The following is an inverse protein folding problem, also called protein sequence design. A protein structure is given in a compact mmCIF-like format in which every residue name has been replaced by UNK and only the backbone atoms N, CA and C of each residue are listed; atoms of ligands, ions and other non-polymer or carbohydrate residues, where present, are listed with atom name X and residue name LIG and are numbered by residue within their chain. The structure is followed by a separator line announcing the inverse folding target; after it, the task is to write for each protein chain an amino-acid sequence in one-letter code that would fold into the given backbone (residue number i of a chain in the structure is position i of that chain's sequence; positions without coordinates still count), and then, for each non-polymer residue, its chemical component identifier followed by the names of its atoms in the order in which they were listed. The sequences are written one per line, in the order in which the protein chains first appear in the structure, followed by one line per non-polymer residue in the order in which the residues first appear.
data_IF_256334971148
#
_entry.id   IF_256334971148
#
_cell.length_a   1.000
_cell.length_b   1.000
_cell.length_c   1.000
_cell.angle_alpha   90.00
_cell.angle_beta   90.00
_cell.angle_gamma   90.00
#
_symmetry.space_group_name_H-M   'P 1'
#
loop_
_entity.id
_entity.type
_entity.pdbx_description
1 polymer ?
#
# COMPACT_ATOMS: atom_id res chain seq x y z
N UNK A 1 15.17 9.14 2.22
CA UNK A 1 14.51 8.10 1.51
C UNK A 1 15.54 8.03 0.54
N UNK A 2 15.72 8.71 -0.36
CA UNK A 2 17.15 8.46 -1.74
C UNK A 2 18.75 8.34 -1.30
N UNK A 3 18.63 8.92 0.11
CA UNK A 3 20.08 8.41 0.24
C UNK A 3 19.94 7.06 1.42
N UNK A 4 19.02 6.44 2.09
CA UNK A 4 19.27 5.12 2.48
C UNK A 4 19.21 4.48 1.33
N UNK A 5 18.42 4.24 0.37
CA UNK A 5 18.24 3.54 -1.13
C UNK A 5 19.46 3.45 -1.60
N UNK A 6 20.21 4.40 -1.82
CA UNK A 6 21.73 4.67 -2.46
C UNK A 6 22.88 3.99 -1.64
N UNK A 7 22.43 3.97 0.00
CA UNK A 7 23.52 3.68 0.26
C UNK A 7 23.36 2.11 0.48
N UNK A 8 21.89 1.41 0.93
CA UNK A 8 22.03 -0.02 0.18
C UNK A 8 22.21 -0.18 -0.94
N UNK A 9 22.47 0.72 -2.52
CA UNK A 9 22.99 0.38 -3.58
C UNK A 9 24.47 0.57 -3.77
N UNK A 10 25.64 1.48 -2.62
CA UNK A 10 26.52 1.37 -3.02
C UNK A 10 27.63 1.10 -2.20
N UNK A 11 26.73 0.62 -0.59
CA UNK A 11 27.81 0.36 0.34
C UNK A 11 27.97 -1.22 0.48
N UNK A 12 28.96 -1.68 0.86
CA UNK A 12 28.89 -3.45 0.93
C UNK A 12 28.50 -3.97 2.30
N UNK A 13 27.32 -4.84 1.74
CA UNK A 13 26.35 -5.58 3.16
C UNK A 13 26.02 -6.69 2.75
N UNK A 14 25.34 -7.34 3.23
CA UNK A 14 24.18 -8.58 2.86
C UNK A 14 23.02 -8.66 3.30
N UNK A 15 21.93 -7.58 3.26
CA UNK A 15 20.83 -7.67 3.65
C UNK A 15 20.16 -8.09 1.76
N UNK A 16 18.93 -8.53 2.37
CA UNK A 16 18.25 -9.48 0.66
C UNK A 16 17.38 -8.48 0.63
N UNK A 17 16.71 -8.01 2.05
CA UNK A 17 15.01 -7.37 1.64
C UNK A 17 15.15 -6.06 2.27
N UNK A 18 14.46 -5.05 1.17
CA UNK A 18 14.63 -3.82 2.07
C UNK A 18 12.80 -3.41 2.09
N UNK A 19 12.74 -3.08 2.92
CA UNK A 19 10.90 -2.82 3.58
C UNK A 19 10.79 -1.22 3.54
N UNK A 20 10.14 -0.42 2.51
CA UNK A 20 9.62 0.65 2.58
C UNK A 20 8.42 0.67 3.66
N UNK A 21 8.30 1.15 5.20
CA UNK A 21 7.42 1.31 6.02
C UNK A 21 7.14 2.53 6.41
N UNK A 22 6.03 3.24 6.08
CA UNK A 22 5.32 2.89 5.50
C UNK A 22 4.51 3.88 3.69
N UNK A 23 4.75 3.09 2.51
CA UNK A 23 4.09 4.18 1.88
C UNK A 23 3.29 5.46 2.03
N UNK A 24 2.60 5.33 2.57
CA UNK A 24 1.38 6.28 2.98
C UNK A 24 2.35 7.51 3.87
N UNK A 25 3.48 7.24 4.68
CA UNK A 25 4.04 7.92 5.29
C UNK A 25 4.86 8.69 4.06
N UNK A 26 5.54 7.80 3.43
CA UNK A 26 6.79 8.52 2.17
C UNK A 26 5.98 8.90 1.38
N UNK A 27 4.41 8.96 0.72
CA UNK A 27 3.80 10.18 0.41
C UNK A 27 3.79 11.27 0.77
N UNK A 28 3.69 11.31 2.05
CA UNK A 28 4.22 12.54 2.66
C UNK A 28 4.88 13.65 2.67
N UNK A 29 5.87 12.44 2.52
CA UNK A 29 7.65 13.05 2.57
C UNK A 29 7.61 13.21 0.79
N UNK A 30 7.08 12.84 -0.23
CA UNK A 30 7.16 13.23 -1.35
C UNK A 30 6.57 14.53 -1.33
N UNK A 31 5.15 14.77 -0.97
CA UNK A 31 4.57 16.41 -1.02
C UNK A 31 5.55 17.22 -0.52
N UNK A 32 5.51 16.86 0.51
CA UNK A 32 6.90 18.18 0.91
C UNK A 32 8.06 18.62 0.16
N UNK A 33 8.42 17.32 -0.68
CA UNK A 33 9.74 17.65 -1.84
C UNK A 33 9.08 18.17 -2.97
N UNK A 34 8.13 17.94 -3.36
CA UNK A 34 7.24 18.49 -4.41
C UNK A 34 7.08 19.97 -3.93
N UNK A 35 6.34 20.77 -2.48
CA UNK A 35 6.38 21.86 -2.33
C UNK A 35 7.93 22.39 -2.36
N UNK A 36 8.97 21.88 -1.94
CA UNK A 36 10.58 22.52 -1.64
C UNK A 36 10.82 22.24 -2.74
N UNK A 37 10.69 21.73 -4.02
CA UNK A 37 10.83 22.15 -5.45
C UNK A 37 10.39 23.12 -6.04
N UNK A 38 9.37 23.31 -5.94
CA UNK A 38 8.53 23.76 -6.81
C UNK A 38 7.19 25.05 -5.68
N UNK A 39 8.18 26.12 -4.85
CA UNK A 39 7.39 26.74 -3.99
C UNK A 39 6.42 27.72 -4.22
N UNK A 40 6.19 27.74 -5.44
CA UNK A 40 5.13 28.91 -6.36
C UNK A 40 4.60 28.48 -7.61
N UNK A 41 3.15 28.33 -7.13
CA UNK A 41 2.69 28.46 -8.22
C UNK A 41 2.34 28.81 -9.23
N UNK A 42 2.03 28.48 -10.81
CA UNK A 42 2.24 29.13 -11.88
C UNK A 42 1.48 30.87 -11.46
N UNK A 43 0.46 30.98 -11.20
CA UNK A 43 0.07 32.63 -10.74
C UNK A 43 1.23 33.31 -10.04
N UNK A 44 2.39 32.56 -9.40
CA UNK A 44 3.45 33.42 -8.68
C UNK A 44 3.05 33.62 -7.45
N UNK A 45 2.09 32.78 -6.92
CA UNK A 45 1.41 32.61 -5.59
C UNK A 45 2.51 31.64 -4.69
N UNK A 46 2.55 31.80 -2.92
CA UNK A 46 3.88 30.77 -2.34
C UNK A 46 2.51 29.52 -2.04
N UNK A 47 3.19 28.41 -2.02
CA UNK A 47 2.79 27.01 -1.80
C UNK A 47 3.28 26.90 -0.61
N UNK A 48 2.61 26.58 0.11
CA UNK A 48 2.84 25.88 1.64
C UNK A 48 2.40 23.81 1.99
N UNK A 49 1.22 24.00 1.10
CA UNK A 49 1.14 22.43 1.03
C UNK A 49 0.49 22.68 -0.52
N UNK A 50 0.44 20.45 -0.89
CA UNK A 50 0.69 19.76 -2.09
C UNK A 50 -1.11 20.22 -2.64
N UNK A 51 -2.12 21.11 -2.00
CA UNK A 51 -3.12 21.24 -2.40
C UNK A 51 -3.31 22.78 -3.14
N UNK A 52 -2.13 23.79 -2.83
CA UNK A 52 -1.87 25.01 -3.34
C UNK A 52 -2.08 25.06 -4.70
N UNK A 53 -1.65 24.10 -5.23
CA UNK A 53 -1.35 23.98 -6.82
C UNK A 53 -2.43 23.85 -7.36
N UNK A 54 -3.44 23.72 -6.81
CA UNK A 54 -5.07 23.53 -7.37
C UNK A 54 -5.51 22.20 -7.97
N UNK A 55 -6.75 22.31 -9.14
CA UNK A 55 -7.16 20.51 -9.30
C UNK A 55 -6.08 19.47 -9.45
N UNK A 56 -6.03 18.78 -8.21
CA UNK A 56 -5.34 17.52 -8.39
C UNK A 56 -3.65 17.97 -9.07
N UNK A 57 -3.15 18.71 -9.20
CA UNK A 57 -2.02 19.23 -9.83
C UNK A 57 -1.09 18.95 -9.12
N UNK A 58 -0.70 19.48 -7.45
CA UNK A 58 0.31 18.84 -6.96
C UNK A 58 0.16 17.19 -6.86
N UNK A 59 -0.14 16.77 -6.63
CA UNK A 59 -0.51 15.16 -7.23
C UNK A 59 0.05 14.72 -8.23
N UNK A 60 -0.30 15.52 -9.20
CA UNK A 60 0.82 15.06 -10.90
C UNK A 60 1.57 15.23 -10.41
N UNK A 61 2.13 16.45 -9.94
CA UNK A 61 3.68 16.56 -9.50
C UNK A 61 4.19 15.46 -8.68
N UNK A 62 3.69 14.88 -8.09
CA UNK A 62 3.80 13.85 -7.00
C UNK A 62 4.84 12.72 -7.75
N UNK A 63 4.32 12.52 -9.12
CA UNK A 63 4.91 11.49 -9.36
C UNK A 63 5.72 11.16 -10.01
N UNK A 64 6.52 12.36 -10.11
CA UNK A 64 8.06 12.31 -10.69
C UNK A 64 8.84 12.41 -9.47
N UNK A 65 8.94 12.62 -7.88
CA UNK A 65 9.77 12.23 -6.83
C UNK A 65 9.21 10.61 -6.78
N UNK A 66 7.94 9.82 -6.64
CA UNK A 66 7.52 8.73 -6.95
C UNK A 66 8.30 7.82 -7.97
N UNK A 67 8.79 8.29 -8.84
CA UNK A 67 9.27 7.86 -9.94
C UNK A 67 10.64 7.85 -9.99
N UNK A 68 11.46 8.61 -8.76
CA UNK A 68 12.82 8.56 -8.46
C UNK A 68 13.07 7.29 -7.16
N UNK A 69 11.86 7.16 -6.40
CA UNK A 69 11.91 6.25 -5.29
C UNK A 69 12.04 4.96 -5.89
N UNK A 70 10.97 4.66 -6.86
CA UNK A 70 10.71 3.25 -7.68
C UNK A 70 11.52 3.09 -8.25
N UNK A 71 12.45 3.29 -9.23
CA UNK A 71 13.83 3.73 -10.04
C UNK A 71 14.87 3.18 -8.75
N UNK A 72 15.14 3.91 -8.03
CA UNK A 72 16.20 2.91 -6.92
C UNK A 72 15.96 1.95 -6.34
N UNK A 73 14.46 1.84 -6.12
CA UNK A 73 13.75 1.04 -5.63
C UNK A 73 14.22 -0.50 -6.36
N UNK A 74 14.02 -0.11 -7.69
CA UNK A 74 14.11 -1.30 -9.20
C UNK A 74 15.99 -1.59 -9.54
N UNK A 75 16.78 -0.57 -9.25
CA UNK A 75 18.12 -0.90 -9.34
C UNK A 75 18.71 -1.69 -8.06
N UNK A 76 18.18 -1.59 -7.22
CA UNK A 76 17.76 -2.15 -5.74
C UNK A 76 17.96 -3.97 -5.89
N UNK A 77 16.81 -4.35 -6.49
CA UNK A 77 16.34 -5.21 -7.17
C UNK A 77 17.34 -6.15 -8.13
N UNK A 78 17.41 -4.91 -9.23
CA UNK A 78 17.89 -6.10 -10.50
C UNK A 78 19.58 -5.64 -9.93
N UNK A 79 20.08 -5.13 -9.34
CA UNK A 79 21.80 -4.97 -9.39
C UNK A 79 22.18 -5.86 -8.21
N UNK A 80 21.16 -5.66 -7.16
CA UNK A 80 22.02 -6.32 -6.00
C UNK A 80 20.85 -7.16 -5.68
N UNK A 81 19.53 -7.72 -6.46
CA UNK A 81 19.29 -8.95 -6.21
C UNK A 81 18.11 -8.98 -4.97
N UNK A 82 17.64 -7.66 -4.49
CA UNK A 82 17.22 -7.01 -2.58
C UNK A 82 15.58 -7.39 -3.07
N UNK A 83 14.87 -8.44 -2.79
CA UNK A 83 13.41 -8.16 -2.54
C UNK A 83 13.19 -6.94 -1.62
N UNK A 84 12.25 -6.66 -2.92
CA UNK A 84 11.31 -5.10 -2.13
C UNK A 84 9.99 -5.26 -1.70
N UNK A 85 9.55 -4.61 -0.19
CA UNK A 85 8.48 -5.14 0.17
C UNK A 85 8.02 -3.72 0.33
N UNK A 86 6.88 -3.11 0.48
CA UNK A 86 6.43 -2.15 0.32
C UNK A 86 5.03 -1.95 1.01
N UNK A 87 4.66 -1.42 2.37
CA UNK A 87 3.25 -1.46 3.18
C UNK A 87 2.79 -0.33 3.18
N UNK A 88 1.67 0.30 3.10
CA UNK A 88 0.94 0.87 3.40
C UNK A 88 -0.65 0.72 3.87
N UNK A 89 -1.27 1.36 4.72
CA UNK A 89 -2.44 1.46 5.24
C UNK A 89 -3.27 1.26 4.62
N UNK A 90 -4.50 0.45 4.58
CA UNK A 90 -5.63 0.53 3.74
C UNK A 90 -6.88 1.45 4.04
N UNK A 91 -7.64 2.20 3.06
CA UNK A 91 -8.43 3.18 3.04
C UNK A 91 -9.89 2.76 2.62
N UNK A 92 -11.01 2.42 3.18
CA UNK A 92 -12.13 2.67 2.03
C UNK A 92 -12.40 3.54 1.29
N UNK A 93 -12.50 3.50 -0.07
CA UNK A 93 -13.10 3.90 -0.93
C UNK A 93 -14.48 4.05 -1.66
N UNK A 94 -15.40 4.52 -2.19
CA UNK A 94 -16.12 4.22 -3.44
C UNK A 94 -15.86 3.75 -4.82
N UNK A 95 -15.96 2.78 -5.26
CA UNK A 95 -15.86 1.87 -6.42
C UNK A 95 -16.96 1.95 -7.87
N UNK A 96 -16.95 2.89 -9.28
CA UNK A 96 -17.92 2.78 -9.76
C UNK A 96 -17.82 2.14 -10.67
N UNK A 97 -17.95 0.94 -10.40
CA UNK A 97 -17.58 -0.33 -11.90
C UNK A 97 -19.43 0.10 -12.77
N UNK A 98 -18.92 0.14 -13.95
CA UNK A 98 -19.29 0.01 -15.65
C UNK A 98 -20.53 -0.84 -15.20
N UNK A 99 -20.25 -2.07 -15.06
CA UNK A 99 -20.39 -3.46 -14.90
C UNK A 99 -21.58 -3.86 -13.63
N UNK A 100 -21.81 -3.21 -12.87
CA UNK A 100 -22.25 -3.22 -11.19
C UNK A 100 -22.85 -2.03 -10.58
N UNK A 101 -23.80 -2.23 -9.37
CA UNK A 101 -23.76 -1.41 -8.62
C UNK A 101 -22.55 -0.68 -8.01
N UNK A 102 -22.67 0.62 -7.74
CA UNK A 102 -21.26 0.89 -7.30
C UNK A 102 -20.84 0.02 -5.78
N UNK A 103 -19.76 0.07 -5.19
CA UNK A 103 -19.36 -0.63 -3.89
C UNK A 103 -18.25 -0.35 -3.64
N UNK A 104 -18.13 -0.08 -1.75
CA UNK A 104 -17.26 -0.11 -1.48
C UNK A 104 -15.71 -0.97 -0.98
N UNK A 105 -14.31 -0.59 -1.55
CA UNK A 105 -13.45 -1.28 -1.75
C UNK A 105 -12.48 -1.08 -1.21
N UNK A 106 -11.32 -2.16 -0.26
CA UNK A 106 -10.00 -1.17 0.37
C UNK A 106 -9.06 -1.30 -0.42
N UNK A 107 -8.56 -0.41 -0.29
CA UNK A 107 -7.47 0.42 -1.07
C UNK A 107 -6.36 0.98 0.00
N UNK A 108 -5.24 0.78 -0.66
CA UNK A 108 -4.10 1.65 -0.39
C UNK A 108 -4.02 3.13 -0.22
N UNK A 109 -3.91 3.05 1.75
CA UNK A 109 -3.86 4.74 1.90
C UNK A 109 -3.22 5.91 1.14
N UNK A 110 -2.97 6.05 -0.12
CA UNK A 110 -2.11 6.57 -0.98
C UNK A 110 -3.55 7.47 -1.91
N UNK A 111 -2.72 8.72 -2.50
CA UNK A 111 -3.54 9.72 -3.47
C UNK A 111 -3.81 8.60 -4.31
N UNK A 112 -5.10 8.76 -5.22
CA UNK A 112 -5.16 7.51 -6.13
C UNK A 112 -4.33 7.65 -7.72
N UNK A 113 -3.77 8.68 -7.95
CA UNK A 113 -2.50 8.87 -8.66
C UNK A 113 -1.36 8.29 -8.33
N UNK A 114 -1.01 8.20 -7.04
CA UNK A 114 0.35 7.40 -6.40
C UNK A 114 0.18 6.13 -6.40
N UNK A 115 -1.23 5.73 -5.64
CA UNK A 115 -1.53 4.13 -5.81
C UNK A 115 -1.59 3.62 -6.94
N UNK A 116 -1.95 4.01 -8.20
CA UNK A 116 -2.06 3.69 -9.53
C UNK A 116 -0.51 3.12 -9.73
N UNK A 117 0.02 4.03 -9.83
CA UNK A 117 1.57 4.47 -10.33
C UNK A 117 2.12 2.77 -9.51
N UNK A 118 2.56 2.62 -8.24
CA UNK A 118 2.77 2.14 -7.28
C UNK A 118 1.95 -0.01 -7.37
N UNK A 119 1.18 0.71 -7.85
CA UNK A 119 0.31 -0.57 -8.04
C UNK A 119 0.24 -1.51 -9.41
N UNK A 120 0.95 -0.93 -10.18
CA UNK A 120 1.19 -0.83 -11.76
C UNK A 120 2.55 -1.64 -11.67
N UNK A 121 3.60 -0.87 -10.85
CA UNK A 121 5.11 -1.30 -10.61
C UNK A 121 4.95 -2.04 -9.82
N UNK A 122 4.18 -2.82 -8.66
CA UNK A 122 4.35 -3.70 -7.72
C UNK A 122 4.27 -4.57 -8.73
N UNK A 123 4.77 -5.78 -9.02
CA UNK A 123 4.56 -7.52 -9.34
C UNK A 123 3.21 -8.36 -8.66
N UNK A 124 3.45 -7.93 -7.44
CA UNK A 124 2.64 -8.60 -6.33
C UNK A 124 1.62 -7.26 -5.54
N UNK A 125 0.82 -7.36 -5.40
CA UNK A 125 -0.22 -6.87 -4.77
C UNK A 125 -1.00 -6.64 -3.47
N UNK A 126 -1.13 -7.15 -2.20
CA UNK A 126 -1.51 -8.21 -1.47
C UNK A 126 -2.36 -7.30 -1.07
N UNK A 127 -3.63 -8.08 0.16
CA UNK A 127 -4.44 -7.08 1.00
C UNK A 127 -4.43 -8.12 2.14
N UNK A 128 -3.91 -7.11 3.32
CA UNK A 128 -4.22 -8.20 4.78
C UNK A 128 -5.24 -7.72 5.15
N UNK A 129 -6.13 -8.58 5.79
CA UNK A 129 -7.29 -8.44 6.67
C UNK A 129 -7.47 -9.53 7.68
N UNK A 130 -8.68 -9.82 8.27
CA UNK A 130 -8.84 -10.83 8.98
C UNK A 130 -9.94 -11.71 8.36
N UNK A 131 -10.38 -12.83 8.95
CA UNK A 131 -10.65 -13.70 8.04
C UNK A 131 -12.18 -13.73 8.69
N UNK A 132 -13.73 -13.03 7.86
CA UNK A 132 -14.49 -12.88 8.08
C UNK A 132 -15.34 -14.63 8.18
N UNK A 133 -15.71 -14.78 9.30
CA UNK A 133 -16.81 -16.12 9.09
C UNK A 133 -18.48 -15.74 9.24
N UNK A 134 -19.11 -16.16 8.31
CA UNK A 134 -20.32 -15.50 8.58
C UNK A 134 -21.50 -16.47 9.15
N UNK A 135 -21.32 -16.48 10.00
CA UNK A 135 -22.81 -17.43 10.77
C UNK A 135 -24.08 -16.90 10.30
N UNK A 136 -24.82 -17.59 9.86
CA UNK A 136 -25.93 -17.49 9.37
C UNK A 136 -27.14 -17.72 10.81
N UNK A 137 -27.73 -17.02 11.32
CA UNK A 137 -29.26 -17.42 12.34
C UNK A 137 -29.93 -17.02 11.90
N UNK A 138 -30.85 -18.22 11.87
CA UNK A 138 -32.37 -17.73 11.94
C UNK A 138 -33.07 -17.16 12.87
N UNK A 139 -33.58 -15.93 12.82
CA UNK A 139 -33.99 -15.08 13.76
C UNK A 139 -35.92 -15.51 12.73
N UNK A 140 -36.42 -16.44 13.33
CA UNK A 140 -37.90 -16.70 13.16
C UNK A 140 -38.32 -16.33 11.90
N UNK A 141 -39.39 -15.88 11.45
CA UNK A 141 -39.91 -15.59 10.02
C UNK A 141 -39.59 -15.20 9.03
N UNK A 142 -39.00 -15.75 7.87
CA UNK A 142 -38.08 -15.19 6.81
C UNK A 142 -37.12 -14.17 7.03
N UNK A 143 -36.58 -14.09 8.57
CA UNK A 143 -35.44 -13.01 8.68
C UNK A 143 -33.85 -13.81 9.08
N UNK A 144 -33.10 -14.01 7.92
CA UNK A 144 -31.48 -14.24 7.79
C UNK A 144 -30.93 -13.66 8.35
N UNK A 145 -30.15 -13.14 9.50
CA UNK A 145 -29.28 -11.82 10.21
C UNK A 145 -27.48 -13.15 10.05
N UNK A 146 -27.10 -12.65 9.06
CA UNK A 146 -25.47 -12.80 8.99
C UNK A 146 -24.84 -12.26 9.94
N UNK A 147 -23.96 -12.55 10.81
CA UNK A 147 -23.47 -12.75 12.28
C UNK A 147 -21.93 -12.38 11.86
N UNK A 148 -21.18 -11.87 11.94
CA UNK A 148 -19.63 -12.12 11.48
C UNK A 148 -19.44 -12.48 12.72
N UNK A 149 -18.71 -14.19 12.54
CA UNK A 149 -18.09 -14.15 13.59
C UNK A 149 -16.32 -14.10 13.13
N UNK A 150 -15.82 -12.56 14.06
CA UNK A 150 -14.33 -13.87 13.21
C UNK A 150 -13.48 -14.31 14.52
N UNK A 151 -12.82 -15.20 13.82
CA UNK A 151 -11.82 -16.34 14.75
C UNK A 151 -10.71 -15.40 14.58
N UNK A 152 -10.63 -13.82 14.56
CA UNK A 152 -9.23 -13.40 14.36
C UNK A 152 -8.16 -14.10 13.60
N UNK A 153 -8.24 -14.88 13.11
CA UNK A 153 -7.37 -15.20 12.10
C UNK A 153 -7.29 -14.44 11.05
N UNK A 154 -6.11 -13.83 10.96
CA UNK A 154 -5.27 -12.48 9.82
C UNK A 154 -5.06 -13.54 8.30
N UNK A 155 -5.31 -12.80 7.27
CA UNK A 155 -5.01 -13.85 5.93
C UNK A 155 -4.57 -12.46 5.30
N UNK A 156 -3.58 -12.72 4.41
CA UNK A 156 -3.68 -12.20 2.83
C UNK A 156 -4.27 -12.27 1.76
N UNK A 157 -5.12 -11.70 1.12
CA UNK A 157 -5.57 -12.27 0.15
C UNK A 157 -4.87 -11.68 -1.04
N UNK A 158 -5.02 -12.19 -1.79
CA UNK A 158 -4.04 -12.31 -3.70
C UNK A 158 -4.58 -12.19 -4.80
N UNK A 159 -5.45 -12.22 -4.18
CA UNK A 159 -6.74 -12.27 -5.81
C UNK A 159 -7.60 -11.07 -5.94
N UNK A 160 -7.97 -10.28 -6.99
CA UNK A 160 -8.55 -8.87 -6.88
C UNK A 160 -9.97 -9.86 -6.63
N UNK A 161 -10.57 -8.83 -5.73
CA UNK A 161 -11.94 -8.71 -5.44
C UNK A 161 -12.60 -7.42 -5.29
N UNK A 162 -14.67 -7.36 -5.47
CA UNK A 162 -15.31 -6.16 -5.43
C UNK A 162 -15.00 -5.45 -4.13
N UNK A 163 -14.40 -5.97 -2.54
CA UNK A 163 -13.73 -5.81 -1.53
C UNK A 163 -12.77 -5.25 -1.46
N UNK A 164 -11.75 -5.75 -2.62
CA UNK A 164 -10.28 -5.44 -2.36
C UNK A 164 -9.74 -5.42 -3.00
N UNK A 165 -8.53 -4.42 -3.86
CA UNK A 165 -7.69 -4.44 -4.32
C UNK A 165 -6.28 -5.73 -4.30
N UNK A 166 -6.05 -5.99 -5.45
CA UNK A 166 -4.84 -6.89 -6.01
C UNK A 166 -4.27 -7.68 -6.62
N UNK A 167 -3.28 -7.93 -6.81
CA UNK A 167 -2.78 -8.68 -7.65
C UNK A 167 -1.71 -9.79 -7.75
N UNK A 168 -1.95 -10.61 -8.39
CA UNK A 168 -0.78 -11.64 -8.64
C UNK A 168 -0.50 -12.33 -10.04
N UNK A 169 1.13 -12.62 -10.22
CA UNK A 169 1.38 -13.22 -11.35
C UNK A 169 2.33 -13.92 -10.90
N UNK A 170 2.41 -14.51 -9.92
CA UNK A 170 3.19 -16.10 -9.49
C UNK A 170 1.67 -16.91 -8.84
N UNK A 171 0.92 -16.86 -9.50
CA UNK A 171 -0.39 -17.87 -9.49
C UNK A 171 -0.68 -18.03 -8.03
N UNK A 172 -0.48 -17.34 -7.28
CA UNK A 172 -1.22 -17.34 -5.82
C UNK A 172 -2.16 -18.33 -5.68
N UNK A 173 -2.46 -18.77 -4.39
CA UNK A 173 -3.92 -19.35 -4.00
C UNK A 173 -5.11 -18.18 -3.39
N UNK A 174 -6.29 -18.29 -3.74
CA UNK A 174 -7.29 -16.56 -3.22
C UNK A 174 -6.41 -16.60 -2.06
N UNK A 175 -6.40 -16.79 -0.88
CA UNK A 175 -6.03 -16.80 0.28
C UNK A 175 -4.41 -17.25 1.00
N UNK A 176 -3.84 -16.29 1.52
CA UNK A 176 -2.66 -17.01 2.22
C UNK A 176 -2.60 -16.87 4.12
N UNK A 177 -2.66 -17.84 5.34
CA UNK A 177 -2.37 -17.15 6.12
C UNK A 177 -1.19 -15.77 6.28
N UNK A 178 -2.14 -14.82 7.24
CA UNK A 178 -0.84 -13.74 7.14
C UNK A 178 -0.50 -14.33 9.34
N UNK A 179 0.50 -15.02 9.55
CA UNK A 179 0.99 -15.22 10.48
C UNK A 179 2.47 -14.61 11.03
N UNK A 180 3.04 -13.82 11.84
CA UNK A 180 4.57 -13.55 12.27
C UNK A 180 4.93 -14.47 13.13
N UNK A 181 4.34 -15.98 13.13
CA UNK A 181 4.21 -17.09 13.99
C UNK A 181 3.64 -17.00 15.09
N UNK A 182 2.46 -16.66 14.79
CA UNK A 182 1.28 -16.29 16.10
C UNK A 182 1.93 -14.39 16.45
N UNK A 183 2.41 -13.38 15.80
CA UNK A 183 3.38 -12.97 16.03
C UNK A 183 4.31 -12.85 16.69
N UNK A 184 5.21 -14.02 16.48
CA UNK A 184 6.12 -13.96 17.86
C UNK A 184 5.69 -13.87 19.03
N UNK A 185 4.62 -14.40 20.09
CA UNK A 185 3.88 -14.54 21.54
C UNK A 185 5.26 -14.70 22.36
N UNK A 186 6.61 -14.30 22.10
CA UNK A 186 7.57 -15.09 22.40
C UNK A 186 8.81 -13.57 22.50
N UNK A 187 8.18 -12.71 22.03
CA UNK A 187 9.81 -11.75 21.82
C UNK A 187 9.98 -11.00 23.15
N UNK A 188 11.05 -11.43 23.99
CA UNK A 188 11.73 -10.64 24.56
C UNK A 188 13.13 -10.82 24.39
N UNK A 189 13.61 -9.39 24.18
CA UNK A 189 14.60 -8.70 23.36
C UNK A 189 16.15 -9.63 24.76
N UNK A 190 17.26 -9.38 23.90
CA UNK A 190 18.68 -9.70 24.62
C UNK A 190 19.31 -8.06 23.95
N UNK A 191 19.70 -7.36 24.96
CA UNK A 191 20.57 -6.23 24.97
C UNK A 191 21.60 -5.72 24.21
N UNK A 192 21.50 -5.04 23.34
CA UNK A 192 22.93 -4.46 22.36
C UNK A 192 23.90 -5.39 21.38
#
# INVERSE_FOLDING_TARGET
VLAAIMSLYSEQHDFQTVVVDSADWLEQLIWKEVVRRRPTTERGRDVTSIEDYGFAKGYSYALEPWREVLDGLTALRNERGMMIIMIAHAKIERFENPETDPYDRYSPRLNKHASALIQEWCDEVLFATYKVHTKQTEEGFDKTRTRGIGAGDRILRTTERPAHVAKNRLGLPDELPLSYAAYDEHFKRREV
#
